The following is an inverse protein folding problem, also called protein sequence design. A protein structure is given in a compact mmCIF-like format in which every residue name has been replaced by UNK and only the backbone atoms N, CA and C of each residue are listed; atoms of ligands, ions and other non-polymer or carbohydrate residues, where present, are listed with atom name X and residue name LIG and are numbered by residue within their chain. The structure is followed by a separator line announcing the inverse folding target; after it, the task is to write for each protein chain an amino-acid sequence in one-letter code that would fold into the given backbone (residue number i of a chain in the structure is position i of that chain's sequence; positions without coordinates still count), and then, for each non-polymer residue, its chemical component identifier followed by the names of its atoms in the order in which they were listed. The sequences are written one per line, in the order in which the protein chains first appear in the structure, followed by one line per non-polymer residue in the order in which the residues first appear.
data_IF_847903310123
#
_entry.id   IF_847903310123
#
_cell.length_a   1.000
_cell.length_b   1.000
_cell.length_c   1.000
_cell.angle_alpha   90.00
_cell.angle_beta   90.00
_cell.angle_gamma   90.00
#
_symmetry.space_group_name_H-M   'P 1'
#
loop_
_entity.id
_entity.type
_entity.pdbx_description
1 polymer ?
#
# COMPACT_ATOMS: atom_id res chain seq x y z
N UNK A 1 9.06 22.50 4.67
CA UNK A 1 8.71 21.61 3.93
C UNK A 1 9.62 20.31 4.12
N UNK A 2 9.71 19.45 5.19
CA UNK A 2 10.62 18.40 4.92
C UNK A 2 10.55 17.63 3.38
N UNK A 3 11.62 17.37 2.48
CA UNK A 3 11.21 16.51 1.34
C UNK A 3 10.81 15.36 2.76
N UNK A 4 9.70 14.83 2.11
CA UNK A 4 8.59 13.54 2.11
C UNK A 4 9.28 12.66 2.05
N UNK A 5 10.44 11.78 2.05
CA UNK A 5 11.20 10.60 2.02
C UNK A 5 10.58 9.52 0.87
N UNK A 6 9.37 9.65 1.58
CA UNK A 6 8.24 8.11 1.01
C UNK A 6 8.02 8.23 -0.43
N UNK A 7 7.81 9.89 -0.58
CA UNK A 7 7.41 10.17 -2.40
C UNK A 7 9.14 10.42 -3.08
N UNK A 8 8.40 9.79 -4.11
CA UNK A 8 9.47 9.40 -5.10
C UNK A 8 8.80 10.14 -6.25
N UNK A 9 8.08 8.83 -7.30
CA UNK A 9 7.56 9.18 -9.01
C UNK A 9 6.23 8.07 -8.59
N UNK A 10 5.81 7.91 -7.26
CA UNK A 10 4.54 7.28 -6.96
C UNK A 10 3.32 8.14 -7.36
N UNK A 11 3.09 9.53 -7.47
CA UNK A 11 2.15 10.04 -8.42
C UNK A 11 1.87 9.80 -9.59
N UNK A 12 2.92 9.30 -10.24
CA UNK A 12 2.27 8.85 -11.63
C UNK A 12 1.71 7.77 -11.89
N UNK A 13 1.39 6.76 -11.01
CA UNK A 13 0.74 5.78 -11.34
C UNK A 13 -0.11 5.25 -9.85
N UNK A 14 -0.08 6.03 -8.45
CA UNK A 14 -1.01 5.90 -7.93
C UNK A 14 -1.92 6.68 -7.65
N UNK A 15 -2.04 7.93 -8.82
CA UNK A 15 -3.00 9.00 -8.40
C UNK A 15 -4.18 8.95 -9.04
N UNK A 16 -5.35 8.54 -8.28
CA UNK A 16 -6.35 8.53 -8.05
C UNK A 16 -6.74 7.06 -8.69
N UNK A 17 -5.79 5.98 -7.80
CA UNK A 17 -6.45 4.65 -7.90
C UNK A 17 -7.22 3.77 -7.73
N UNK A 18 -7.67 3.31 -7.42
CA UNK A 18 -8.85 2.82 -6.34
C UNK A 18 -8.07 1.75 -5.46
N UNK A 19 -8.48 1.81 -4.01
CA UNK A 19 -8.03 0.26 -3.67
C UNK A 19 -9.05 0.09 -2.32
N UNK A 20 -8.51 -1.30 -1.92
CA UNK A 20 -9.44 -2.16 -1.04
C UNK A 20 -8.56 -2.70 -0.08
N UNK A 21 -8.96 -2.19 1.26
CA UNK A 21 -8.74 -2.72 2.28
C UNK A 21 -8.96 -4.05 2.95
N UNK A 22 -8.06 -4.98 2.73
CA UNK A 22 -7.46 -6.23 2.82
C UNK A 22 -6.25 -6.92 3.67
N UNK A 23 -6.65 -8.46 4.15
CA UNK A 23 -5.74 -8.36 4.79
C UNK A 23 -4.89 -9.58 3.73
N UNK A 24 -3.54 -9.45 4.02
CA UNK A 24 -2.30 -10.15 2.89
C UNK A 24 -2.60 -11.41 3.00
N UNK A 25 -2.09 -12.55 1.79
CA UNK A 25 -2.31 -13.43 1.64
C UNK A 25 -1.31 -13.89 0.40
N UNK A 26 0.05 -14.85 0.91
CA UNK A 26 0.69 -14.93 -0.11
C UNK A 26 0.42 -15.22 -1.12
N UNK A 27 1.35 -15.64 -2.08
CA UNK A 27 1.03 -16.10 -3.49
C UNK A 27 2.07 -17.03 -3.45
N UNK A 28 1.58 -17.94 -4.93
CA UNK A 28 2.71 -18.97 -5.18
C UNK A 28 3.75 -18.30 -5.71
N UNK A 29 5.16 -18.16 -4.94
CA UNK A 29 6.37 -17.84 -5.20
C UNK A 29 6.31 -16.32 -5.04
N UNK A 30 5.74 -15.47 -4.39
CA UNK A 30 5.83 -14.06 -3.25
C UNK A 30 5.21 -14.90 -1.91
N UNK A 31 6.55 -15.08 -0.71
CA UNK A 31 5.73 -14.89 0.41
C UNK A 31 5.58 -13.23 0.77
N UNK A 32 5.95 -12.41 0.46
CA UNK A 32 5.76 -11.05 1.13
C UNK A 32 5.42 -9.92 -0.01
N UNK A 33 4.87 -8.58 0.50
CA UNK A 33 4.96 -7.56 -0.44
C UNK A 33 5.57 -6.59 0.45
N UNK A 34 6.04 -4.88 -0.14
CA UNK A 34 6.50 -3.97 0.34
C UNK A 34 5.26 -3.06 0.43
N UNK A 35 5.28 -1.98 1.55
CA UNK A 35 4.33 -0.91 1.00
C UNK A 35 5.17 0.09 -0.32
N UNK A 36 4.51 0.62 -0.83
CA UNK A 36 4.75 1.19 -2.29
C UNK A 36 6.05 2.60 -1.77
N UNK A 37 5.55 2.85 -0.34
CA UNK A 37 5.73 4.34 0.54
C UNK A 37 6.97 4.22 1.26
N UNK A 38 6.70 3.22 2.34
CA UNK A 38 7.79 3.38 3.15
C UNK A 38 8.77 1.92 3.18
N UNK A 39 8.20 1.12 2.30
CA UNK A 39 8.56 -0.59 2.25
C UNK A 39 8.84 -1.48 3.14
N UNK A 40 7.88 -0.85 4.38
CA UNK A 40 7.33 -1.61 5.33
C UNK A 40 7.17 -3.16 4.65
N UNK A 41 6.86 -4.34 5.26
CA UNK A 41 7.51 -5.59 4.80
C UNK A 41 5.18 -5.83 5.51
N UNK A 42 5.03 -6.61 4.24
CA UNK A 42 3.41 -7.35 4.11
C UNK A 42 4.19 -8.91 4.28
N UNK A 43 3.61 -9.44 5.26
CA UNK A 43 3.70 -10.99 4.75
C UNK A 43 2.37 -11.49 6.15
N UNK A 44 2.68 -13.01 6.27
CA UNK A 44 2.12 -13.66 7.54
C UNK A 44 3.15 -14.21 8.94
N UNK A 45 4.16 -13.60 8.24
CA UNK A 45 5.31 -13.73 9.37
C UNK A 45 5.06 -13.12 10.71
N UNK A 46 5.21 -13.08 12.07
CA UNK A 46 5.34 -12.46 13.17
C UNK A 46 6.49 -11.10 13.02
N UNK A 47 5.52 -10.25 13.30
CA UNK A 47 5.98 -8.35 13.04
C UNK A 47 5.96 -7.65 11.99
N UNK A 48 5.92 -8.44 11.01
CA UNK A 48 5.48 -7.88 9.37
C UNK A 48 3.92 -7.17 10.21
N UNK A 49 3.76 -6.43 8.83
CA UNK A 49 1.67 -6.26 8.60
C UNK A 49 1.17 -7.22 7.87
N UNK A 50 0.06 -7.65 8.33
CA UNK A 50 -0.90 -8.09 8.11
C UNK A 50 -2.13 -7.80 7.47
N UNK A 51 -1.92 -6.84 7.29
CA UNK A 51 -3.52 -5.86 6.68
C UNK A 51 -3.02 -4.74 6.02
N UNK A 52 -3.47 -4.01 4.99
CA UNK A 52 -2.99 -3.05 4.60
C UNK A 52 -4.26 -2.70 3.25
N UNK A 53 -3.90 -1.47 2.59
CA UNK A 53 -4.36 -0.73 1.25
C UNK A 53 -4.01 -1.18 0.36
N UNK A 54 -4.66 -2.49 -0.60
CA UNK A 54 -3.74 -2.84 -1.88
C UNK A 54 -5.27 -2.35 -3.66
N UNK A 55 -3.95 -2.63 -4.07
CA UNK A 55 -4.76 -1.83 -5.54
C UNK A 55 -5.92 -2.85 -5.75
N UNK A 56 -6.87 -3.32 -6.78
CA UNK A 56 -7.76 -4.05 -6.94
C UNK A 56 -7.24 -5.57 -7.83
N UNK A 57 -6.01 -5.64 -8.01
CA UNK A 57 -5.07 -6.47 -9.09
C UNK A 57 -4.31 -6.97 -7.78
N UNK A 58 -4.12 -6.53 -6.35
CA UNK A 58 -3.72 -6.86 -5.47
C UNK A 58 -1.94 -6.76 -5.57
N UNK A 59 -1.58 -6.46 -6.61
CA UNK A 59 0.03 -5.94 -6.62
C UNK A 59 0.58 -4.68 -6.01
N UNK A 60 0.15 -3.94 -5.65
CA UNK A 60 0.42 -3.06 -4.88
C UNK A 60 -0.19 -2.84 -3.33
N UNK A 61 0.63 -2.36 -2.72
CA UNK A 61 0.33 -2.12 -1.17
C UNK A 61 0.39 -1.18 -0.38
N UNK A 62 0.12 -0.71 0.64
CA UNK A 62 0.25 1.15 1.07
C UNK A 62 -0.44 0.30 2.54
N UNK A 63 0.54 0.44 3.61
CA UNK A 63 0.39 0.49 5.01
C UNK A 63 -0.55 1.32 5.44
N UNK A 64 -1.07 1.27 6.71
CA UNK A 64 -2.46 2.12 7.43
C UNK A 64 -2.12 3.53 7.54
N UNK A 65 -0.83 3.36 7.33
CA UNK A 65 0.50 4.87 7.88
C UNK A 65 0.13 5.66 6.45
N UNK A 66 0.78 5.01 5.50
CA UNK A 66 0.99 5.73 4.25
C UNK A 66 -0.18 6.21 3.73
N UNK A 67 -1.50 5.02 3.90
CA UNK A 67 -2.79 5.34 3.27
C UNK A 67 -3.49 6.63 4.32
N UNK A 68 -3.27 7.03 5.25
CA UNK A 68 -3.53 8.28 6.15
C UNK A 68 -2.80 9.22 5.44
N UNK A 69 -1.35 9.34 5.28
CA UNK A 69 -0.83 10.47 5.06
C UNK A 69 -0.79 11.06 3.71
N UNK A 70 -1.17 9.62 2.82
CA UNK A 70 -1.50 10.27 1.70
C UNK A 70 -2.38 10.49 0.83
N UNK A 71 -3.67 10.00 1.06
CA UNK A 71 -4.95 9.30 0.64
C UNK A 71 -5.47 10.99 -0.19
N UNK A 72 -5.40 12.26 0.51
CA UNK A 72 -6.02 13.43 0.22
C UNK A 72 -4.83 14.02 -1.49
N UNK A 73 -3.72 13.81 -1.42
CA UNK A 73 -2.84 13.90 -1.89
C UNK A 73 -2.92 13.21 -3.70
N UNK A 74 -3.17 11.90 -3.42
CA UNK A 74 -3.00 10.99 -4.17
C UNK A 74 -4.82 10.90 -4.85
N UNK A 75 -5.49 10.94 -4.22
CA UNK A 75 -7.00 11.04 -4.27
C UNK A 75 -7.72 9.80 -4.59
N UNK A 76 -7.29 8.90 -3.67
CA UNK A 76 -7.70 7.36 -3.28
C UNK A 76 -9.04 7.19 -3.12
N UNK A 77 -9.54 6.71 -3.60
CA UNK A 77 -10.86 6.06 -3.29
C UNK A 77 -11.07 4.47 -2.70
N UNK A 78 -11.40 4.52 -1.83
CA UNK A 78 -11.63 2.91 -1.15
C UNK A 78 -13.21 2.31 -2.08
N UNK A 79 -12.68 1.38 -2.11
CA UNK A 79 -13.79 0.09 -3.23
C UNK A 79 -14.05 -1.04 -1.94
N UNK A 80 -15.60 -1.23 -1.88
CA UNK A 80 -15.82 -2.26 -1.18
C UNK A 80 -15.31 -3.52 -2.11
N UNK A 81 -14.89 -4.67 -1.28
CA UNK A 81 -14.57 -6.30 -1.52
C UNK A 81 -15.64 -6.83 -2.17
#
# INVERSE_FOLDING_TARGET
MKDEWRLVNQMKYMKGVDLLLSDYVPTPGNDHDHCEFCWETFSVYDGDLHKGYCTLDRYKWICEDCYEDFKETFEWKLTEA
#
